data_IF_526350322473
#
_entry.id   IF_526350322473
#
_cell.length_a   1.000
_cell.length_b   1.000
_cell.length_c   1.000
_cell.angle_alpha   90.00
_cell.angle_beta   90.00
_cell.angle_gamma   90.00
#
_symmetry.space_group_name_H-M   'P 1'
#
loop_
_entity.id
_entity.type
_entity.pdbx_description
1 polymer ?
#
# COMPACT_ATOMS: atom_id res chain seq x y z
N UNK A 1 25.31 24.60 17.47
CA UNK A 1 23.85 24.18 16.11
C UNK A 1 24.75 24.06 15.44
N UNK A 2 25.44 22.75 15.05
CA UNK A 2 26.24 22.94 13.65
C UNK A 2 24.95 21.68 12.46
N UNK A 3 24.55 22.30 11.41
CA UNK A 3 23.87 21.59 10.02
C UNK A 3 25.04 20.36 9.55
N UNK A 4 24.88 19.41 9.53
CA UNK A 4 25.54 18.49 8.65
C UNK A 4 25.26 18.86 7.41
N UNK A 5 26.18 19.07 6.52
CA UNK A 5 26.21 19.07 5.20
C UNK A 5 27.08 17.81 4.77
N UNK A 6 26.40 17.39 3.46
CA UNK A 6 27.49 16.00 3.02
C UNK A 6 28.18 16.59 2.32
N UNK A 7 29.51 15.57 2.08
CA UNK A 7 30.28 15.29 1.50
C UNK A 7 30.26 14.34 0.88
N UNK A 8 30.71 13.94 -0.67
CA UNK A 8 30.30 13.08 -1.68
C UNK A 8 31.35 12.11 -2.44
N UNK A 9 31.09 11.21 -2.00
CA UNK A 9 31.75 10.19 -3.18
C UNK A 9 32.89 9.27 -2.23
N UNK A 10 33.04 7.58 -2.59
CA UNK A 10 34.07 7.15 -3.33
C UNK A 10 33.31 5.68 -3.53
N UNK A 11 34.00 5.16 -4.52
CA UNK A 11 33.84 3.66 -5.16
C UNK A 11 35.05 2.80 -4.94
N UNK A 12 35.09 1.86 -4.39
CA UNK A 12 35.93 0.51 -4.43
C UNK A 12 35.26 -0.46 -4.87
N UNK A 13 36.25 -1.24 -6.06
CA UNK A 13 35.89 -2.44 -6.16
C UNK A 13 36.96 -3.23 -6.60
N UNK A 14 36.70 -4.83 -6.15
CA UNK A 14 37.03 -5.59 -5.27
C UNK A 14 36.75 -6.84 -6.47
N UNK A 15 37.82 -7.64 -7.17
CA UNK A 15 37.36 -8.77 -7.80
C UNK A 15 38.19 -9.65 -7.01
N UNK A 16 37.67 -10.81 -7.13
CA UNK A 16 38.53 -12.02 -7.15
C UNK A 16 37.66 -13.29 -7.99
N UNK A 17 38.25 -14.33 -9.02
CA UNK A 17 38.24 -15.35 -9.70
C UNK A 17 38.27 -16.77 -8.99
N UNK A 18 37.24 -17.62 -8.89
CA UNK A 18 37.72 -18.91 -8.41
C UNK A 18 36.98 -19.79 -9.38
N UNK A 19 37.78 -20.64 -9.96
CA UNK A 19 37.13 -22.21 -10.30
C UNK A 19 38.68 -23.50 -10.00
N UNK A 20 37.98 -24.78 -9.39
CA UNK A 20 38.28 -25.55 -10.19
C UNK A 20 36.89 -26.62 -10.85
N UNK A 21 36.88 -26.81 -11.94
CA UNK A 21 37.78 -28.12 -12.45
C UNK A 21 37.31 -29.62 -12.19
N UNK A 22 36.17 -30.14 -12.60
CA UNK A 22 36.44 -31.32 -13.22
C UNK A 22 37.29 -32.75 -13.13
N UNK A 23 36.71 -33.55 -12.24
CA UNK A 23 36.92 -34.74 -12.55
C UNK A 23 35.76 -35.97 -13.29
N UNK A 24 36.48 -36.03 -14.33
CA UNK A 24 35.50 -37.55 -14.77
C UNK A 24 36.01 -38.83 -14.55
N UNK A 25 35.10 -39.83 -14.00
CA UNK A 25 34.79 -41.43 -14.24
C UNK A 25 33.84 -41.83 -14.58
N UNK A 26 34.03 -42.44 -15.75
CA UNK A 26 32.96 -42.96 -16.22
C UNK A 26 33.35 -45.09 -16.66
N UNK A 27 32.97 -45.54 -16.23
CA UNK A 27 32.00 -46.50 -17.13
C UNK A 27 31.50 -47.81 -16.64
N UNK A 28 30.39 -48.30 -17.12
CA UNK A 28 29.59 -49.73 -16.78
C UNK A 28 28.38 -49.40 -15.83
N UNK A 29 27.16 -50.09 -15.38
CA UNK A 29 26.31 -50.97 -16.77
C UNK A 29 24.86 -51.50 -16.17
N UNK A 30 24.08 -51.25 -16.03
CA UNK A 30 23.69 -50.92 -17.92
C UNK A 30 21.96 -51.44 -17.65
N UNK A 31 21.08 -50.85 -18.92
CA UNK A 31 19.80 -51.39 -19.26
C UNK A 31 18.38 -51.76 -17.92
N UNK A 32 18.29 -51.22 -18.03
CA UNK A 32 16.45 -51.03 -17.32
C UNK A 32 16.03 -50.60 -16.66
N UNK A 33 15.69 -49.00 -17.17
CA UNK A 33 14.58 -48.24 -16.59
C UNK A 33 14.17 -47.30 -17.77
N UNK A 34 13.08 -47.28 -18.58
CA UNK A 34 13.05 -46.23 -19.84
C UNK A 34 11.32 -46.60 -20.47
N UNK A 35 10.58 -46.65 -19.21
CA UNK A 35 9.43 -47.10 -19.17
C UNK A 35 8.66 -46.57 -18.25
N UNK A 36 8.41 -45.50 -17.83
CA UNK A 36 7.68 -44.86 -16.80
C UNK A 36 7.66 -43.45 -16.19
N UNK A 37 8.39 -42.35 -17.56
CA UNK A 37 8.16 -41.22 -17.48
C UNK A 37 6.97 -41.22 -17.93
N UNK A 38 5.85 -41.05 -17.57
CA UNK A 38 4.18 -40.28 -17.49
C UNK A 38 4.74 -39.19 -17.83
N UNK A 39 4.23 -38.90 -18.95
CA UNK A 39 4.38 -37.28 -19.98
C UNK A 39 2.78 -36.31 -18.76
N UNK A 40 3.17 -35.97 -17.60
CA UNK A 40 1.93 -35.40 -17.50
C UNK A 40 2.13 -34.08 -18.09
N UNK A 41 1.95 -34.51 -20.11
CA UNK A 41 1.59 -33.40 -20.52
C UNK A 41 0.37 -32.42 -19.60
N UNK A 42 0.84 -31.41 -18.80
CA UNK A 42 -0.47 -30.47 -18.71
C UNK A 42 -0.97 -30.18 -20.14
N UNK A 43 -2.59 -31.03 -20.21
CA UNK A 43 -3.26 -30.29 -21.27
C UNK A 43 -3.81 -28.98 -20.98
N UNK A 44 -3.41 -27.85 -21.69
CA UNK A 44 -4.06 -26.60 -21.52
C UNK A 44 -5.49 -26.96 -21.73
N UNK A 45 -5.89 -27.29 -21.16
CA UNK A 45 -7.30 -27.10 -21.44
C UNK A 45 -7.98 -25.74 -22.27
N UNK A 46 -8.06 -25.84 -23.08
CA UNK A 46 -8.84 -24.74 -23.67
C UNK A 46 -10.26 -24.69 -23.41
N UNK A 47 -10.68 -23.82 -22.71
CA UNK A 47 -11.95 -23.34 -22.28
C UNK A 47 -12.92 -23.60 -23.23
N UNK A 48 -14.18 -24.07 -23.05
CA UNK A 48 -15.18 -23.92 -23.89
C UNK A 48 -15.39 -22.53 -24.20
N UNK A 49 -15.69 -21.89 -25.15
CA UNK A 49 -16.02 -20.82 -25.84
C UNK A 49 -17.35 -20.17 -25.00
N UNK A 50 -17.86 -21.07 -24.48
CA UNK A 50 -19.25 -20.45 -23.73
C UNK A 50 -18.74 -21.09 -22.01
N UNK A 51 -17.95 -21.48 -21.54
CA UNK A 51 -17.08 -21.16 -20.25
C UNK A 51 -15.96 -20.39 -20.38
N UNK A 52 -15.70 -19.52 -20.92
CA UNK A 52 -14.63 -18.39 -21.16
C UNK A 52 -15.60 -16.82 -21.25
N UNK A 53 -17.00 -17.10 -21.89
CA UNK A 53 -17.93 -16.20 -21.56
C UNK A 53 -18.56 -16.25 -20.24
N UNK A 54 -18.57 -17.31 -19.50
CA UNK A 54 -19.30 -17.46 -18.21
C UNK A 54 -18.07 -17.26 -17.38
N UNK A 55 -17.03 -17.40 -17.14
CA UNK A 55 -15.75 -16.69 -16.47
C UNK A 55 -15.55 -14.98 -16.73
N UNK A 56 -16.12 -14.22 -17.96
CA UNK A 56 -16.22 -12.94 -17.92
C UNK A 56 -17.67 -12.28 -17.37
N UNK A 57 -18.71 -13.09 -17.53
CA UNK A 57 -19.80 -12.96 -16.86
C UNK A 57 -19.29 -12.15 -15.41
N UNK A 58 -18.45 -13.77 -14.84
CA UNK A 58 -18.27 -13.15 -13.31
C UNK A 58 -17.21 -12.01 -12.96
N UNK A 59 -16.59 -12.14 -14.01
CA UNK A 59 -15.46 -10.95 -13.66
C UNK A 59 -16.39 -9.48 -13.93
N UNK A 60 -17.08 -9.43 -14.66
CA UNK A 60 -17.97 -8.28 -14.85
C UNK A 60 -18.57 -7.67 -13.74
N UNK A 61 -19.43 -8.55 -13.49
CA UNK A 61 -20.50 -8.70 -12.33
C UNK A 61 -19.35 -7.83 -10.83
N UNK A 62 -18.50 -9.24 -10.90
CA UNK A 62 -17.39 -8.36 -10.06
C UNK A 62 -16.67 -7.01 -10.03
N UNK A 63 -16.34 -6.52 -11.22
CA UNK A 63 -15.64 -5.71 -11.46
C UNK A 63 -16.83 -3.79 -11.41
N UNK A 64 -18.41 -4.63 -11.54
CA UNK A 64 -19.49 -3.70 -11.70
C UNK A 64 -19.84 -3.44 -10.20
N UNK A 65 -19.68 -4.59 -9.12
CA UNK A 65 -19.64 -4.36 -7.73
C UNK A 65 -18.22 -3.67 -6.81
N UNK A 66 -17.56 -3.90 -7.08
CA UNK A 66 -16.01 -3.15 -6.92
C UNK A 66 -16.12 -1.67 -7.12
N UNK A 67 -16.69 -1.45 -8.60
CA UNK A 67 -16.40 -0.37 -9.18
C UNK A 67 -17.95 0.80 -8.03
N UNK A 68 -18.89 -0.07 -7.90
CA UNK A 68 -19.95 0.23 -7.05
C UNK A 68 -19.55 0.91 -5.36
N UNK A 69 -18.65 -0.33 -4.95
CA UNK A 69 -18.34 -0.25 -3.66
C UNK A 69 -17.11 1.23 -3.03
N UNK A 70 -16.28 1.23 -4.23
CA UNK A 70 -15.35 2.06 -4.39
C UNK A 70 -15.96 3.48 -4.67
N UNK A 71 -17.02 3.54 -5.72
CA UNK A 71 -17.93 4.85 -5.69
C UNK A 71 -18.57 5.33 -4.12
N UNK A 72 -19.17 4.29 -3.43
CA UNK A 72 -19.87 4.68 -2.22
C UNK A 72 -18.93 5.02 -1.32
N UNK A 73 -17.35 4.05 -1.04
CA UNK A 73 -15.95 4.68 -0.12
C UNK A 73 -15.86 6.07 -0.17
N UNK A 74 -15.64 6.29 -1.39
CA UNK A 74 -15.09 7.63 -2.18
C UNK A 74 -16.64 8.95 -1.48
N UNK A 75 -17.56 8.71 -1.58
CA UNK A 75 -18.71 9.44 -1.21
C UNK A 75 -18.84 9.36 0.09
N UNK A 76 -18.41 8.02 1.08
CA UNK A 76 -18.76 8.26 2.52
C UNK A 76 -16.97 8.89 3.05
N UNK A 77 -16.10 9.09 2.41
CA UNK A 77 -14.90 9.50 2.56
C UNK A 77 -15.30 11.14 2.25
N UNK A 78 -15.56 11.47 1.52
CA UNK A 78 -15.85 12.73 1.17
C UNK A 78 -17.06 13.21 2.01
N UNK A 79 -17.85 12.85 2.80
CA UNK A 79 -18.74 13.22 3.59
C UNK A 79 -17.90 13.42 4.82
N UNK A 80 -17.65 12.40 5.30
CA UNK A 80 -16.61 12.16 6.58
C UNK A 80 -15.26 13.57 7.00
N UNK A 81 -14.41 13.55 6.05
CA UNK A 81 -13.31 14.70 5.68
C UNK A 81 -14.40 16.37 5.87
N UNK A 82 -16.09 16.32 5.36
CA UNK A 82 -16.82 17.36 4.99
C UNK A 82 -17.16 17.75 6.49
N UNK A 83 -18.08 16.69 7.10
CA UNK A 83 -18.56 16.55 8.69
C UNK A 83 -17.14 17.25 9.89
N UNK A 84 -16.22 16.70 9.57
CA UNK A 84 -14.80 17.00 10.49
C UNK A 84 -14.31 18.21 10.42
N UNK A 85 -14.06 18.76 9.10
CA UNK A 85 -13.60 19.93 8.86
C UNK A 85 -14.40 20.90 9.41
N UNK A 86 -16.44 20.51 9.39
CA UNK A 86 -17.02 21.63 9.86
C UNK A 86 -16.84 21.79 11.39
N UNK A 87 -16.69 20.52 11.98
CA UNK A 87 -16.76 20.49 13.41
C UNK A 87 -15.76 21.05 13.73
N UNK A 88 -14.57 20.54 13.13
CA UNK A 88 -13.13 21.31 13.91
C UNK A 88 -13.45 22.90 13.93
N UNK A 89 -13.63 23.30 12.43
CA UNK A 89 -13.68 24.87 12.35
C UNK A 89 -14.86 25.52 14.04
N UNK A 90 -15.67 24.45 14.07
CA UNK A 90 -16.51 25.21 14.54
C UNK A 90 -15.73 25.14 16.20
N UNK A 91 -15.35 23.43 16.50
CA UNK A 91 -14.36 23.80 17.65
C UNK A 91 -13.23 25.05 18.12
N UNK A 92 -12.36 25.34 16.74
CA UNK A 92 -11.78 26.40 16.65
C UNK A 92 -12.29 27.48 17.55
N UNK A 93 -13.16 28.05 16.62
CA UNK A 93 -13.73 29.50 16.58
C UNK A 93 -14.32 29.53 17.80
N UNK A 94 -14.84 28.76 18.49
CA UNK A 94 -15.55 28.26 20.08
C UNK A 94 -15.20 28.07 21.44
N UNK A 95 -13.88 27.94 21.26
CA UNK A 95 -12.89 26.96 22.13
C UNK A 95 -11.75 27.97 21.87
N UNK A 96 -11.18 28.03 21.23
CA UNK A 96 -9.30 28.79 20.45
C UNK A 96 -9.98 30.43 20.19
N UNK A 97 -10.02 30.45 19.14
CA UNK A 97 -10.60 31.99 19.05
C UNK A 97 -10.99 33.22 19.58
N UNK A 98 -12.85 32.26 19.97
CA UNK A 98 -12.75 33.08 21.37
C UNK A 98 -12.15 33.63 22.61
N UNK A 99 -11.15 33.05 23.00
CA UNK A 99 -10.33 32.63 24.08
C UNK A 99 -9.67 33.46 23.89
N UNK A 100 -8.84 33.73 22.90
CA UNK A 100 -7.66 34.76 22.19
C UNK A 100 -8.00 36.09 22.26
N UNK A 101 -9.49 36.09 21.76
CA UNK A 101 -10.18 37.47 21.64
C UNK A 101 -10.69 38.07 22.99
N UNK A 102 -10.63 37.01 23.80
CA UNK A 102 -11.62 37.36 25.08
C UNK A 102 -9.98 38.03 25.79
N UNK A 103 -8.77 37.51 26.07
CA UNK A 103 -7.75 37.61 26.19
C UNK A 103 -7.19 38.94 25.69
N UNK A 104 -6.87 38.81 24.44
CA UNK A 104 -7.30 40.13 24.08
C UNK A 104 -8.08 41.70 24.51
N UNK A 105 -9.29 41.55 24.94
CA UNK A 105 -9.91 42.58 25.17
C UNK A 105 -9.68 42.85 26.68
N UNK A 106 -8.80 41.41 27.86
CA UNK A 106 -9.02 41.54 29.15
C UNK A 106 -7.43 42.31 29.36
N UNK A 107 -6.53 42.12 27.94
CA UNK A 107 -4.97 42.70 28.20
C UNK A 107 -5.05 44.42 27.78
N UNK A 108 -6.57 44.73 26.60
CA UNK A 108 -6.71 46.09 26.77
C UNK A 108 -6.59 46.54 27.48
N UNK A 109 -8.07 46.12 29.02
CA UNK A 109 -8.10 46.61 29.73
C UNK A 109 -7.11 46.78 30.70
N UNK A 110 -6.69 46.01 31.31
CA UNK A 110 -5.80 46.17 32.21
C UNK A 110 -4.57 46.69 31.98
N UNK A 111 -4.46 47.19 30.82
CA UNK A 111 -3.67 48.36 30.06
C UNK A 111 -4.16 49.50 30.45
N UNK A 112 -5.57 49.64 29.91
CA UNK A 112 -6.19 50.61 30.43
C UNK A 112 -6.07 51.73 31.53
N UNK A 113 -6.92 50.53 32.89
CA UNK A 113 -7.28 50.63 33.77
C UNK A 113 -5.39 50.79 34.96
N UNK A 114 -4.91 49.62 34.53
CA UNK A 114 -3.43 50.25 34.75
C UNK A 114 -3.49 49.60 36.56
N UNK A 115 -3.81 50.22 37.61
CA UNK A 115 -3.76 50.19 38.94
C UNK A 115 -5.46 49.90 39.36
N UNK A 116 -6.51 50.18 38.37
CA UNK A 116 -7.50 49.99 38.93
C UNK A 116 -8.52 48.79 38.07
N UNK A 117 -7.48 47.91 37.45
CA UNK A 117 -7.30 46.60 36.78
C UNK A 117 -8.35 45.72 37.48
N UNK A 118 -9.74 45.27 36.77
CA UNK A 118 -10.49 44.20 37.60
C UNK A 118 -10.12 42.77 38.12
N UNK A 119 -10.06 42.33 39.14
CA UNK A 119 -9.55 41.17 39.78
C UNK A 119 -10.70 39.89 39.05
N UNK A 120 -10.35 39.62 38.75
CA UNK A 120 -11.25 38.34 37.48
C UNK A 120 -11.22 37.61 38.33
N UNK A 121 -10.69 36.76 39.20
CA UNK A 121 -10.68 36.02 40.48
C UNK A 121 -11.59 35.97 41.61
N UNK A 122 -12.68 36.74 41.44
CA UNK A 122 -13.51 36.72 42.52
C UNK A 122 -15.00 36.22 41.97
N UNK A 123 -15.55 35.77 43.40
CA UNK A 123 -17.16 35.61 43.54
C UNK A 123 -16.79 34.17 42.94
N UNK A 124 -18.31 33.30 42.14
CA UNK A 124 -17.84 32.37 42.07
C UNK A 124 -16.90 31.44 40.78
N UNK A 125 -16.19 33.19 39.88
CA UNK A 125 -15.09 32.75 39.57
C UNK A 125 -13.46 32.34 40.17
N UNK A 126 -13.45 32.07 41.14
CA UNK A 126 -12.50 32.65 42.17
C UNK A 126 -11.53 30.97 42.08
N UNK A 127 -12.31 29.90 41.56
CA UNK A 127 -11.71 28.43 42.16
C UNK A 127 -11.61 28.02 40.29
N UNK A 128 -12.36 28.72 39.29
CA UNK A 128 -12.77 28.27 37.75
C UNK A 128 -11.38 29.29 36.92
N UNK A 129 -11.19 30.47 37.32
CA UNK A 129 -10.65 31.33 36.55
C UNK A 129 -9.22 31.06 36.59
N UNK A 130 -9.47 31.06 35.14
CA UNK A 130 -7.87 30.68 34.39
C UNK A 130 -8.30 28.78 34.39
N UNK A 131 -9.03 28.04 34.27
CA UNK A 131 -9.18 26.51 34.31
C UNK A 131 -9.60 26.38 33.31
N UNK A 132 -9.57 25.43 32.21
CA UNK A 132 -9.84 24.99 30.89
C UNK A 132 -10.92 24.23 31.51
N UNK A 133 -12.35 24.15 30.80
CA UNK A 133 -13.37 23.78 30.79
C UNK A 133 -13.17 22.64 29.95
N UNK A 134 -14.23 21.54 30.23
CA UNK A 134 -14.13 19.85 30.19
C UNK A 134 -14.27 19.62 27.59
N UNK A 135 -14.95 20.83 27.32
CA UNK A 135 -15.20 21.33 25.89
C UNK A 135 -13.26 21.03 25.37
N UNK A 136 -12.79 22.00 26.30
CA UNK A 136 -11.52 22.29 25.69
C UNK A 136 -10.08 21.11 25.76
N UNK A 137 -10.29 20.81 26.83
CA UNK A 137 -9.51 18.87 26.99
C UNK A 137 -9.78 18.13 26.00
N UNK A 138 -11.08 18.39 25.87
CA UNK A 138 -11.25 17.14 24.18
C UNK A 138 -11.59 17.40 23.31
N UNK A 139 -10.45 17.13 21.92
CA UNK A 139 -10.30 17.31 20.65
C UNK A 139 -10.86 16.52 19.99
N UNK A 140 -11.33 16.92 18.70
CA UNK A 140 -12.25 16.09 17.94
C UNK A 140 -11.17 14.92 17.53
N UNK A 141 -11.85 13.56 17.04
CA UNK A 141 -10.91 12.95 16.87
C UNK A 141 -11.14 13.04 14.81
N UNK A 142 -9.91 12.82 14.68
CA UNK A 142 -9.45 12.40 13.16
C UNK A 142 -10.45 11.89 12.59
N UNK A 143 -10.44 11.66 11.29
CA UNK A 143 -11.16 10.13 10.38
C UNK A 143 -10.51 9.49 10.54
N UNK A 144 -10.73 8.09 10.16
CA UNK A 144 -10.09 6.97 9.98
C UNK A 144 -9.26 6.34 9.09
N UNK A 145 -9.30 7.76 8.26
CA UNK A 145 -8.55 7.68 6.64
C UNK A 145 -7.43 8.95 7.06
N UNK A 146 -7.04 9.28 7.84
CA UNK A 146 -6.65 10.87 7.95
C UNK A 146 -5.56 10.35 9.61
N UNK A 147 -5.95 9.27 10.18
CA UNK A 147 -4.87 8.61 11.22
C UNK A 147 -4.21 8.23 10.81
N UNK A 148 -2.79 8.17 11.34
CA UNK A 148 -2.10 7.69 10.89
C UNK A 148 -1.66 6.04 11.11
N UNK A 149 -1.40 5.42 10.41
CA UNK A 149 -1.32 3.58 11.20
C UNK A 149 -0.79 3.37 11.96
N UNK A 150 -1.01 2.48 13.30
CA UNK A 150 -0.38 2.01 14.10
C UNK A 150 1.44 1.88 14.19
N UNK A 151 1.52 1.25 12.63
CA UNK A 151 2.83 0.37 12.20
C UNK A 151 3.74 1.94 12.23
N UNK A 152 3.25 3.24 11.31
CA UNK A 152 3.93 4.36 11.00
C UNK A 152 3.79 5.54 11.84
N UNK A 153 3.55 5.29 13.28
CA UNK A 153 3.49 6.52 13.83
C UNK A 153 5.35 6.60 14.62
N UNK A 154 5.66 7.77 14.05
CA UNK A 154 6.86 8.38 14.25
C UNK A 154 7.88 8.17 15.85
N UNK A 155 6.97 8.46 17.21
CA UNK A 155 6.88 8.31 18.45
C UNK A 155 6.61 6.96 18.88
N UNK A 156 6.83 5.94 20.33
CA UNK A 156 6.85 5.31 20.87
C UNK A 156 6.85 5.90 22.57
N UNK A 157 6.31 4.64 23.34
CA UNK A 157 6.01 5.15 24.59
C UNK A 157 7.40 5.32 25.18
N UNK A 158 7.95 6.37 26.75
CA UNK A 158 9.32 5.80 27.08
C UNK A 158 9.99 6.96 25.33
N UNK A 159 10.03 7.33 24.30
CA UNK A 159 10.68 7.75 23.84
C UNK A 159 11.24 9.66 24.30
N UNK A 160 12.41 9.75 24.28
CA UNK A 160 12.27 11.29 24.67
C UNK A 160 12.09 12.01 23.56
N UNK A 161 11.74 13.32 23.39
CA UNK A 161 10.84 13.90 22.15
C UNK A 161 11.26 15.20 23.04
N UNK A 162 11.86 16.29 21.96
CA UNK A 162 11.82 18.14 21.93
C UNK A 162 10.13 18.49 21.55
N UNK A 163 9.65 19.69 22.29
CA UNK A 163 8.74 20.41 21.94
C UNK A 163 9.65 21.28 21.30
N UNK A 164 8.65 21.66 20.18
CA UNK A 164 9.71 22.72 18.77
C UNK A 164 8.29 23.68 18.68
N UNK A 165 6.72 23.78 19.19
CA UNK A 165 6.49 25.00 19.70
C UNK A 165 5.74 25.06 20.65
N UNK A 166 5.03 25.95 21.31
CA UNK A 166 3.86 26.18 22.23
C UNK A 166 4.81 26.86 23.16
N UNK A 167 4.22 26.61 24.65
CA UNK A 167 4.85 27.73 25.74
C UNK A 167 5.98 26.85 26.22
N UNK A 168 5.88 25.62 26.10
CA UNK A 168 7.60 24.43 26.98
C UNK A 168 8.20 24.45 25.66
N UNK A 169 8.20 25.51 24.56
CA UNK A 169 9.42 25.16 23.46
C UNK A 169 10.62 25.05 24.14
N UNK A 170 11.42 23.97 23.55
CA UNK A 170 12.67 23.98 23.61
C UNK A 170 13.44 22.86 24.88
N UNK A 171 12.07 22.62 25.56
CA UNK A 171 12.27 22.10 26.70
C UNK A 171 12.08 20.06 26.13
N UNK A 172 12.92 18.99 26.86
CA UNK A 172 12.52 17.66 26.06
C UNK A 172 12.02 16.87 27.28
N UNK A 173 10.63 15.90 27.18
CA UNK A 173 10.23 15.66 28.15
C UNK A 173 10.20 14.16 27.42
N UNK A 174 9.68 13.10 28.03
CA UNK A 174 9.59 11.30 27.82
C UNK A 174 8.01 11.15 27.66
N UNK A 175 7.74 10.17 26.43
CA UNK A 175 6.29 10.39 25.75
C UNK A 175 5.71 9.55 26.96
N UNK A 176 4.60 9.42 27.48
CA UNK A 176 4.04 8.78 28.00
C UNK A 176 2.42 8.16 27.73
N UNK A 177 1.76 8.40 27.00
CA UNK A 177 0.84 7.93 25.98
C UNK A 177 0.92 8.77 24.85
N UNK A 178 -0.20 8.13 23.70
CA UNK A 178 -0.03 8.68 22.19
C UNK A 178 -1.75 8.53 22.22
N UNK A 179 -2.42 9.40 21.59
CA UNK A 179 -4.29 9.30 21.37
C UNK A 179 -4.00 9.25 19.50
N UNK A 180 -3.78 7.78 18.92
CA UNK A 180 -4.49 7.62 17.98
C UNK A 180 -5.89 7.89 17.03
N UNK A 181 -6.67 8.45 17.44
CA UNK A 181 -8.07 9.10 17.37
C UNK A 181 -7.69 10.32 17.19
N UNK A 182 -7.18 11.44 17.62
CA UNK A 182 -6.91 12.65 17.38
C UNK A 182 -5.08 12.75 16.89
N UNK A 183 -4.31 11.76 16.47
CA UNK A 183 -2.87 12.04 16.32
C UNK A 183 -1.97 12.87 17.01
N UNK A 184 -2.14 12.48 18.67
CA UNK A 184 -1.76 13.36 19.70
C UNK A 184 -0.61 12.77 20.51
N UNK A 185 0.14 13.27 21.59
CA UNK A 185 1.11 12.74 22.55
C UNK A 185 0.81 13.67 23.41
N UNK A 186 0.50 12.42 24.73
CA UNK A 186 0.39 12.88 25.97
C UNK A 186 2.12 13.18 26.78
N UNK A 187 2.72 14.04 27.03
CA UNK A 187 4.23 13.77 27.67
C UNK A 187 3.90 14.15 29.09
N UNK A 188 5.03 13.29 29.53
CA UNK A 188 4.87 13.64 31.52
C UNK A 188 5.46 14.73 31.97
N UNK A 189 4.87 15.86 32.66
CA UNK A 189 4.93 16.69 33.09
C UNK A 189 4.97 17.95 32.27
N UNK A 190 4.57 18.26 31.45
CA UNK A 190 4.38 18.95 30.46
C UNK A 190 3.04 19.37 29.69
N UNK A 191 3.03 20.61 29.19
CA UNK A 191 1.63 21.30 28.71
C UNK A 191 0.79 21.56 30.04
N UNK A 192 1.39 21.61 31.54
CA UNK A 192 0.54 21.76 32.45
C UNK A 192 -0.36 22.41 32.78
N UNK A 193 -1.50 22.61 32.47
CA UNK A 193 -3.24 23.52 32.46
C UNK A 193 -3.81 23.11 33.69
N UNK A 194 -4.13 24.16 34.19
CA UNK A 194 -5.38 23.76 35.33
C UNK A 194 -6.44 23.78 34.69
N UNK A 195 -7.08 22.86 34.74
CA UNK A 195 -8.77 22.29 34.26
C UNK A 195 -9.53 22.02 35.58
N UNK A 196 -10.61 22.71 34.79
CA UNK A 196 -11.67 22.83 36.00
C UNK A 196 -12.58 21.12 36.37
N UNK A 197 -12.38 20.77 37.29
CA UNK A 197 -12.96 19.36 38.36
C UNK A 197 -14.27 18.85 37.55
N UNK A 198 -15.02 19.84 37.21
CA UNK A 198 -16.09 19.44 36.37
C UNK A 198 -15.80 18.76 35.16
N UNK A 199 -14.64 18.81 34.29
CA UNK A 199 -14.14 18.37 33.27
C UNK A 199 -14.04 16.67 33.12
N UNK A 200 -13.56 16.33 34.98
CA UNK A 200 -13.18 14.90 34.91
C UNK A 200 -13.93 14.23 35.96
N UNK A 201 -14.69 14.81 36.73
CA UNK A 201 -15.92 13.89 37.85
C UNK A 201 -16.83 14.69 37.04
N UNK A 202 -18.06 14.15 37.24
CA UNK A 202 -19.82 14.63 37.03
C UNK A 202 -20.35 14.90 38.81
N UNK A 203 -19.34 14.11 39.51
CA UNK A 203 -19.86 14.39 40.78
C UNK A 203 -19.32 14.98 41.65
N UNK A 204 -19.32 16.29 42.07
CA UNK A 204 -18.68 17.13 43.29
C UNK A 204 -18.51 16.52 44.38
N UNK A 205 -17.80 16.05 44.83
CA UNK A 205 -17.31 15.40 46.08
C UNK A 205 -16.52 16.51 46.70
N UNK A 206 -17.08 17.64 47.50
CA UNK A 206 -16.54 18.34 48.76
C UNK A 206 -15.52 18.21 49.13
N UNK A 207 -14.97 17.78 48.76
CA UNK A 207 -13.17 17.18 49.16
C UNK A 207 -12.27 17.40 47.94
N UNK A 208 -12.96 17.47 46.54
CA UNK A 208 -11.94 17.84 45.25
C UNK A 208 -11.34 19.13 45.46
N UNK A 209 -10.53 20.07 44.95
CA UNK A 209 -10.14 21.11 44.67
C UNK A 209 -11.00 21.67 43.63
N UNK A 210 -11.40 22.82 43.08
CA UNK A 210 -12.15 23.18 42.41
C UNK A 210 -11.29 23.18 40.56
N UNK A 211 -10.25 23.02 40.75
CA UNK A 211 -9.37 22.76 39.49
C UNK A 211 -8.18 22.52 40.11
N UNK A 212 -7.98 21.58 39.15
CA UNK A 212 -6.34 20.24 38.65
C UNK A 212 -5.86 20.06 37.95
N UNK A 213 -4.50 20.78 38.19
CA UNK A 213 -3.42 20.09 37.09
C UNK A 213 -3.44 19.53 36.04
N UNK A 214 -3.37 19.03 34.83
CA UNK A 214 -3.32 18.18 34.23
C UNK A 214 -2.59 18.32 32.57
N UNK A 215 -2.06 17.37 32.35
CA UNK A 215 -1.11 17.60 31.23
C UNK A 215 -1.85 17.68 29.72
N UNK A 216 -2.15 18.61 29.04
CA UNK A 216 -2.78 19.19 27.74
C UNK A 216 -1.73 18.18 26.56
N UNK A 217 -2.40 17.40 25.68
CA UNK A 217 -1.41 16.30 24.63
C UNK A 217 -1.25 17.63 23.44
N UNK A 218 0.03 16.94 22.97
CA UNK A 218 0.72 17.87 21.65
C UNK A 218 0.29 17.16 20.21
N UNK A 219 -0.07 18.07 19.61
CA UNK A 219 0.02 17.13 17.87
C UNK A 219 1.70 16.82 17.29
N UNK A 220 1.74 15.48 16.84
CA UNK A 220 2.68 15.47 15.99
C UNK A 220 3.56 16.08 15.26
N UNK A 221 2.99 17.21 15.12
CA UNK A 221 3.61 18.01 14.07
C UNK A 221 4.88 19.01 15.04
N UNK A 222 4.65 19.13 16.22
CA UNK A 222 5.11 20.14 17.18
C UNK A 222 5.92 19.82 17.94
N UNK A 223 6.13 17.94 17.82
CA UNK A 223 7.12 17.04 18.43
C UNK A 223 8.65 16.73 17.85
N UNK A 224 9.80 16.63 17.80
CA UNK A 224 10.84 15.78 17.37
C UNK A 224 11.52 14.95 18.64
N UNK A 225 11.57 13.98 17.80
CA UNK A 225 12.55 12.41 18.60
C UNK A 225 14.32 13.18 18.90
N UNK A 226 14.22 12.84 20.02
CA UNK A 226 15.39 13.22 20.87
C UNK A 226 16.11 11.83 21.04
N UNK A 227 17.63 11.39 20.49
CA UNK A 227 18.07 10.26 20.33
C UNK A 227 19.74 10.63 21.12
N UNK A 228 20.20 9.67 21.85
CA UNK A 228 21.71 10.25 22.00
C UNK A 228 22.35 9.18 20.70
N UNK A 229 23.09 9.75 20.44
CA UNK A 229 24.10 9.97 19.18
C UNK A 229 25.83 10.08 19.56
N UNK A 230 26.65 9.27 19.32
CA UNK A 230 27.85 8.79 18.90
C UNK A 230 28.29 10.12 17.59
N UNK A 231 29.22 11.18 17.82
CA UNK A 231 29.73 11.66 16.82
C UNK A 231 30.60 11.09 16.69
N UNK A 232 30.83 10.55 15.69
CA UNK A 232 32.02 9.73 14.91
C UNK A 232 33.43 9.98 14.56
N UNK A 233 33.24 11.26 14.91
CA UNK A 233 34.42 12.12 14.66
C UNK A 233 35.19 12.27 16.14
N UNK A 234 34.16 12.26 17.03
CA UNK A 234 34.82 13.12 18.26
C UNK A 234 34.44 11.81 19.66
N UNK A 235 33.92 11.02 19.14
CA UNK A 235 33.75 9.28 20.39
C UNK A 235 33.39 9.85 21.74
N UNK A 236 31.98 11.33 21.46
CA UNK A 236 31.75 11.93 22.57
C UNK A 236 29.88 11.44 22.11
N UNK A 237 28.94 11.29 23.07
CA UNK A 237 27.81 10.99 22.72
C UNK A 237 27.47 12.13 23.38
N UNK A 238 26.54 12.90 21.94
CA UNK A 238 25.33 14.11 22.48
C UNK A 238 24.03 13.92 21.80
N UNK A 239 23.37 14.25 22.79
CA UNK A 239 21.58 14.58 22.28
C UNK A 239 21.43 15.33 21.28
N UNK A 240 20.76 14.54 19.68
CA UNK A 240 20.58 15.04 18.70
C UNK A 240 19.10 14.79 18.30
N UNK A 241 18.14 15.94 17.90
CA UNK A 241 16.98 16.07 17.39
C UNK A 241 17.01 15.14 16.03
N UNK A 242 15.97 14.78 15.85
CA UNK A 242 15.69 14.09 14.48
C UNK A 242 14.36 14.71 13.81
N UNK A 243 15.44 15.01 12.78
CA UNK A 243 14.46 16.20 12.01
C UNK A 243 13.61 15.93 11.37
N UNK A 244 13.64 14.29 10.84
CA UNK A 244 12.25 13.62 10.23
C UNK A 244 13.06 11.88 10.30
N UNK A 245 11.77 11.15 10.52
CA UNK A 245 11.96 9.45 10.26
C UNK A 245 11.19 8.98 9.19
N UNK A 246 12.47 7.99 8.59
CA UNK A 246 11.81 7.21 7.58
C UNK A 246 11.59 5.81 8.22
N UNK A 247 10.09 5.13 7.86
CA UNK A 247 10.02 3.68 8.33
C UNK A 247 10.23 3.05 7.01
N UNK A 248 11.44 1.51 7.29
CA UNK A 248 11.74 0.66 6.34
C UNK A 248 11.11 -0.84 6.72
N UNK A 249 10.30 -1.38 6.09
CA UNK A 249 9.90 -2.28 6.11
C UNK A 249 11.05 -3.37 6.59
N UNK A 250 10.95 -4.24 8.03
CA UNK A 250 12.15 -5.27 8.62
C UNK A 250 12.41 -6.41 7.52
N UNK A 251 13.64 -6.66 7.37
CA UNK A 251 13.82 -7.75 6.18
C UNK A 251 14.71 -8.75 7.13
N UNK A 252 14.18 -9.57 8.42
CA UNK A 252 14.98 -10.53 8.92
C UNK A 252 14.19 -11.23 8.70
N UNK A 253 14.69 -12.39 7.88
CA UNK A 253 13.75 -14.28 7.17
C UNK A 253 14.74 -14.40 6.28
N UNK A 254 15.24 -15.84 6.48
CA UNK A 254 15.23 -16.60 5.39
C UNK A 254 15.63 -16.79 4.42
N UNK A 255 15.71 -15.43 3.63
CA UNK A 255 16.59 -14.88 2.41
C UNK A 255 15.18 -15.10 1.55
N UNK A 256 14.16 -15.62 2.10
CA UNK A 256 12.87 -15.21 1.21
C UNK A 256 11.91 -13.97 0.33
N UNK A 257 12.98 -12.89 0.61
CA UNK A 257 13.15 -11.32 0.72
C UNK A 257 11.74 -10.83 1.09
N UNK A 258 10.70 -11.70 1.86
CA UNK A 258 9.48 -11.54 2.37
C UNK A 258 10.19 -10.79 4.05
N UNK A 259 8.90 -9.50 3.94
CA UNK A 259 9.21 -8.21 5.35
C UNK A 259 8.81 -10.20 6.69
N UNK A 260 8.99 -9.98 7.72
CA UNK A 260 8.26 -10.63 8.70
C UNK A 260 7.32 -9.47 8.70
N UNK A 261 6.32 -10.40 9.17
CA UNK A 261 4.57 -9.91 8.93
C UNK A 261 4.51 -10.22 10.93
N UNK A 262 4.11 -9.58 11.29
CA UNK A 262 3.56 -9.47 12.77
C UNK A 262 1.98 -10.36 12.80
N UNK A 263 2.61 -11.68 13.81
CA UNK A 263 1.18 -12.48 13.65
C UNK A 263 -0.15 -12.04 13.67
N UNK A 264 0.12 -11.51 15.29
CA UNK A 264 -1.50 -10.76 15.68
C UNK A 264 -2.03 -9.64 14.40
N UNK A 265 -1.32 -8.79 14.02
CA UNK A 265 -2.04 -7.57 12.93
C UNK A 265 -2.09 -8.36 11.54
N UNK A 266 -1.36 -9.25 11.14
CA UNK A 266 -0.83 -9.44 9.71
C UNK A 266 -0.33 -8.34 8.82
N UNK A 267 0.09 -7.65 9.48
CA UNK A 267 0.98 -6.74 8.76
C UNK A 267 2.37 -6.88 8.85
N UNK A 268 3.13 -6.30 7.75
CA UNK A 268 4.49 -6.10 7.60
C UNK A 268 5.05 -5.11 9.16
N UNK A 269 6.27 -6.12 9.30
CA UNK A 269 6.92 -4.98 10.77
C UNK A 269 8.04 -3.52 9.98
N UNK A 270 8.11 -2.57 10.56
CA UNK A 270 8.58 -1.53 9.88
C UNK A 270 9.56 -1.24 11.34
N UNK A 271 10.86 -1.08 10.52
CA UNK A 271 11.84 -0.14 11.28
C UNK A 271 11.84 1.25 11.74
N UNK A 272 12.27 1.87 12.22
CA UNK A 272 12.21 3.57 12.69
C UNK A 272 13.71 3.80 12.37
N UNK A 273 14.05 4.89 10.76
CA UNK A 273 15.38 5.14 10.66
C UNK A 273 15.83 6.74 11.00
N UNK A 274 16.48 7.47 10.66
CA UNK A 274 16.70 9.01 10.91
C UNK A 274 16.68 9.08 9.47
N UNK A 275 15.98 10.38 8.87
CA UNK A 275 15.53 10.10 7.62
C UNK A 275 17.19 11.00 6.62
N UNK A 276 17.04 10.01 5.23
CA UNK A 276 18.66 10.99 4.74
C UNK A 276 19.78 9.70 5.06
N UNK A 277 19.36 9.13 6.43
CA UNK A 277 20.21 8.05 6.80
C UNK A 277 20.08 6.67 6.76
N UNK A 278 21.35 5.51 7.29
CA UNK A 278 20.37 4.51 7.27
C UNK A 278 20.97 4.26 8.95
N UNK A 279 20.85 5.08 9.71
CA UNK A 279 20.83 4.95 11.48
C UNK A 279 19.32 4.59 11.83
N UNK A 280 19.74 3.35 12.46
CA UNK A 280 18.33 2.23 12.51
C UNK A 280 17.86 3.19 14.05
N UNK A 281 16.64 3.76 14.71
CA UNK A 281 15.90 4.26 15.91
C UNK A 281 16.07 3.11 16.39
N UNK A 282 16.31 2.79 17.36
CA UNK A 282 16.02 1.67 18.21
C UNK A 282 14.77 1.53 18.91
N UNK A 283 14.00 0.45 19.45
CA UNK A 283 13.13 0.47 19.93
C UNK A 283 13.60 0.17 21.32
N UNK A 284 12.55 1.09 22.26
CA UNK A 284 12.96 0.70 23.67
C UNK A 284 12.23 -1.02 24.61
N UNK A 285 13.20 -1.14 25.08
CA UNK A 285 12.64 -2.59 25.85
C UNK A 285 11.35 -2.44 26.05
N UNK A 286 10.55 -1.54 26.31
CA UNK A 286 9.26 -2.09 27.01
C UNK A 286 8.30 -1.74 25.71
N UNK A 287 8.41 -0.88 24.51
CA UNK A 287 7.92 -1.38 23.59
C UNK A 287 7.97 -2.63 23.21
N UNK A 288 9.32 -3.33 23.29
CA UNK A 288 9.56 -4.77 22.63
C UNK A 288 8.45 -5.91 23.62
N UNK A 289 8.64 -4.97 24.50
CA UNK A 289 7.14 -5.49 26.01
C UNK A 289 5.66 -5.25 25.56
N UNK A 290 5.61 -4.16 24.80
CA UNK A 290 4.01 -3.71 24.66
C UNK A 290 3.66 -4.07 23.55
N UNK A 291 4.71 -5.37 22.04
CA UNK A 291 4.13 -5.44 21.19
C UNK A 291 3.97 -6.94 21.76
N UNK A 292 4.25 -7.49 23.13
CA UNK A 292 3.43 -8.79 23.33
C UNK A 292 2.70 -8.25 24.47
N UNK A 293 1.50 -8.50 23.91
CA UNK A 293 0.16 -7.63 24.06
C UNK A 293 -0.66 -7.90 25.65
N UNK A 294 -0.11 -6.08 26.07
CA UNK A 294 -0.40 -6.42 27.16
C UNK A 294 -1.80 -6.23 27.97
N UNK A 295 -2.76 -6.69 26.96
CA UNK A 295 -3.83 -6.79 27.64
C UNK A 295 -4.95 -8.71 27.37
N UNK A 296 -4.07 -9.22 26.68
CA UNK A 296 -4.16 -10.90 26.51
C UNK A 296 -4.48 -11.29 27.64
N UNK A 297 -6.08 -11.69 27.95
CA UNK A 297 -6.59 -12.17 29.49
C UNK A 297 -6.99 -13.25 28.33
N UNK A 298 -6.62 -14.44 28.80
CA UNK A 298 -7.31 -16.01 28.31
C UNK A 298 -8.09 -15.46 29.49
N UNK A 299 -9.51 -15.52 28.92
CA UNK A 299 -11.50 -16.18 29.42
C UNK A 299 -11.18 -17.42 30.08
N UNK A 300 -12.09 -18.03 31.11
CA UNK A 300 -12.34 -19.31 30.95
C UNK A 300 -12.81 -20.25 29.86
N UNK A 301 -14.01 -18.93 29.27
CA UNK A 301 -15.08 -19.64 27.98
C UNK A 301 -13.60 -19.78 26.72
N UNK A 302 -12.60 -19.27 26.86
CA UNK A 302 -11.62 -19.12 26.00
C UNK A 302 -10.97 -21.02 25.58
N UNK A 303 -10.65 -21.52 23.88
CA UNK A 303 -10.34 -22.92 23.88
C UNK A 303 -9.02 -22.83 24.32
N UNK A 304 -8.24 -23.48 25.53
CA UNK A 304 -6.55 -23.74 25.49
C UNK A 304 -5.80 -24.38 24.55
N UNK A 305 -4.13 -23.94 24.59
CA UNK A 305 -3.52 -24.50 23.26
C UNK A 305 -3.67 -26.03 23.05
N UNK A 306 -3.67 -26.50 24.71
CA UNK A 306 -3.53 -28.30 24.92
C UNK A 306 -4.87 -28.80 24.19
N UNK A 307 -6.13 -28.51 24.10
CA UNK A 307 -7.03 -28.66 23.01
C UNK A 307 -7.08 -28.37 21.68
N UNK A 308 -6.44 -27.48 21.27
CA UNK A 308 -6.62 -26.32 19.97
C UNK A 308 -5.35 -27.67 19.52
N UNK A 309 -4.28 -27.89 19.62
CA UNK A 309 -3.02 -28.58 19.37
C UNK A 309 -3.05 -29.86 19.54
N UNK A 310 -3.97 -30.22 20.16
CA UNK A 310 -3.53 -31.98 20.59
C UNK A 310 -3.95 -32.67 19.27
N UNK A 311 -3.29 -33.33 19.32
CA UNK A 311 -3.30 -34.88 17.74
C UNK A 311 -4.85 -35.27 18.18
N UNK A 312 -5.56 -35.57 19.01
CA UNK A 312 -6.72 -36.12 19.49
C UNK A 312 -8.29 -35.31 18.62
N UNK A 313 -8.02 -34.26 18.44
CA UNK A 313 -8.53 -33.14 18.01
C UNK A 313 -8.55 -32.28 16.55
N UNK A 314 -7.17 -33.03 16.23
CA UNK A 314 -7.52 -33.45 14.94
C UNK A 314 -8.33 -34.15 13.82
N UNK A 315 -9.81 -33.60 14.03
CA UNK A 315 -10.79 -34.70 13.30
C UNK A 315 -10.70 -34.34 12.23
N UNK A 316 -10.48 -33.80 11.61
CA UNK A 316 -10.50 -32.97 9.73
C UNK A 316 -9.74 -34.44 9.28
N UNK A 317 -10.33 -35.00 8.69
CA UNK A 317 -9.48 -36.63 8.04
C UNK A 317 -9.87 -35.96 6.35
N UNK A 318 -9.32 -36.34 5.32
CA UNK A 318 -9.89 -36.00 3.79
C UNK A 318 -9.89 -37.18 3.31
N UNK A 319 -11.36 -36.97 3.33
CA UNK A 319 -11.79 -38.33 2.59
C UNK A 319 -12.33 -37.61 0.65
N UNK A 320 -11.89 -38.88 0.03
CA UNK A 320 -12.06 -38.76 -1.50
C UNK A 320 -13.07 -39.16 -1.44
N UNK A 321 -13.85 -40.42 -1.25
CA UNK A 321 -15.25 -40.68 -1.52
C UNK A 321 -16.57 -40.23 -1.04
N UNK A 322 -16.42 -39.45 0.10
CA UNK A 322 -17.21 -39.22 0.91
C UNK A 322 -16.82 -37.08 0.62
N UNK A 323 -18.18 -36.35 0.57
CA UNK A 323 -17.87 -34.96 0.48
C UNK A 323 -17.75 -34.88 2.14
N UNK A 324 -16.82 -33.73 2.00
CA UNK A 324 -16.54 -33.49 4.11
C UNK A 324 -17.57 -33.31 4.69
N UNK A 325 -18.58 -32.34 3.92
CA UNK A 325 -19.81 -31.97 4.67
C UNK A 325 -21.05 -32.53 3.60
N UNK A 326 -22.60 -32.70 3.99
CA UNK A 326 -23.41 -32.75 3.33
C UNK A 326 -24.48 -31.83 1.76
N UNK A 327 -23.98 -32.29 0.66
CA UNK A 327 -24.89 -31.36 0.13
C UNK A 327 -25.42 -30.28 0.12
N UNK A 328 -26.52 -30.13 0.98
CA UNK A 328 -27.40 -29.38 1.29
C UNK A 328 -26.47 -28.39 1.71
N UNK A 329 -25.63 -27.99 2.70
CA UNK A 329 -24.81 -27.45 3.47
C UNK A 329 -24.18 -26.04 2.31
N UNK A 330 -23.88 -26.75 0.97
CA UNK A 330 -23.19 -25.97 -0.22
C UNK A 330 -24.20 -24.79 -0.42
N UNK A 331 -25.03 -25.31 -0.26
CA UNK A 331 -25.96 -24.53 -1.25
C UNK A 331 -25.63 -23.14 0.32
N UNK A 332 -26.05 -23.19 1.67
CA UNK A 332 -25.89 -22.34 2.69
C UNK A 332 -24.88 -21.86 2.39
N UNK A 333 -23.90 -22.32 2.18
CA UNK A 333 -22.31 -21.67 2.12
C UNK A 333 -21.79 -20.44 0.40
N UNK A 334 -22.78 -21.12 -0.11
CA UNK A 334 -22.74 -20.15 -1.07
C UNK A 334 -24.01 -20.04 -2.45
N UNK A 335 -24.79 -19.00 -2.72
CA UNK A 335 -25.97 -19.14 -3.41
C UNK A 335 -25.82 -19.52 -4.60
N UNK A 336 -26.62 -20.68 -4.74
CA UNK A 336 -26.28 -21.49 -6.42
C UNK A 336 -26.61 -20.93 -7.24
N UNK A 337 -26.78 -19.84 -7.54
CA UNK A 337 -27.80 -19.07 -8.78
C UNK A 337 -26.55 -17.86 -8.78
N UNK A 338 -25.79 -17.16 -7.67
CA UNK A 338 -25.34 -16.23 -7.71
C UNK A 338 -24.12 -16.47 -9.17
N UNK A 339 -24.49 -14.98 -9.55
CA UNK A 339 -24.13 -14.20 -11.01
C UNK A 339 -22.24 -14.20 -11.14
N UNK A 340 -21.70 -14.29 -10.17
CA UNK A 340 -20.26 -14.83 -9.95
C UNK A 340 -19.66 -16.45 -9.83
N UNK A 341 -21.01 -17.27 -9.85
CA UNK A 341 -20.58 -18.57 -9.89
C UNK A 341 -19.52 -18.91 -11.09
N UNK A 342 -18.44 -19.56 -10.91
CA UNK A 342 -17.41 -19.98 -11.96
C UNK A 342 -17.54 -21.48 -11.88
N UNK A 343 -17.16 -22.59 -10.80
CA UNK A 343 -17.66 -23.61 -11.02
C UNK A 343 -19.02 -23.95 -10.94
N UNK A 344 -19.19 -24.53 -12.23
CA UNK A 344 -20.56 -25.28 -13.45
C UNK A 344 -20.74 -26.55 -13.04
N UNK A 345 -21.70 -27.58 -13.36
CA UNK A 345 -21.67 -28.82 -13.16
C UNK A 345 -21.48 -29.21 -14.45
N UNK A 346 -21.00 -29.93 -15.41
CA UNK A 346 -20.85 -30.51 -16.68
C UNK A 346 -22.07 -30.82 -17.32
N UNK A 347 -23.23 -31.66 -16.93
CA UNK A 347 -24.74 -31.79 -17.33
C UNK A 347 -24.87 -30.23 -18.00
N UNK A 348 -25.15 -29.42 -16.59
CA UNK A 348 -25.28 -27.40 -17.00
C UNK A 348 -24.55 -27.17 -17.80
N UNK A 349 -23.24 -27.63 -18.55
CA UNK A 349 -22.51 -26.45 -19.30
C UNK A 349 -22.70 -27.18 -20.74
N UNK A 350 -22.78 -28.65 -20.94
CA UNK A 350 -23.57 -29.12 -21.76
C UNK A 350 -24.90 -28.76 -22.46
N UNK A 351 -25.85 -28.13 -21.53
CA UNK A 351 -27.14 -28.17 -21.75
C UNK A 351 -27.19 -27.19 -22.37
N UNK A 352 -26.31 -25.89 -21.92
CA UNK A 352 -26.08 -24.61 -22.39
C UNK A 352 -25.00 -24.03 -23.72
N UNK A 353 -24.35 -25.36 -23.63
CA UNK A 353 -23.51 -25.48 -25.10
C UNK A 353 -23.99 -26.24 -26.38
N UNK A 354 -25.32 -26.91 -26.00
CA UNK A 354 -26.15 -27.53 -26.81
C UNK A 354 -27.33 -26.27 -27.54
N UNK A 355 -27.61 -25.75 -26.20
CA UNK A 355 -28.54 -24.52 -26.34
C UNK A 355 -27.77 -23.36 -27.32
N UNK A 356 -26.84 -22.60 -27.28
CA UNK A 356 -26.00 -21.78 -28.03
C UNK A 356 -25.50 -22.73 -29.75
N UNK A 357 -25.25 -23.96 -29.72
CA UNK A 357 -25.29 -24.16 -31.24
C UNK A 357 -26.70 -24.38 -31.59
N UNK A 358 -27.52 -24.52 -31.06
CA UNK A 358 -29.21 -24.85 -31.90
C UNK A 358 -29.58 -23.06 -31.60
N UNK A 359 -28.84 -21.97 -31.20
CA UNK A 359 -28.97 -20.40 -31.17
C UNK A 359 -28.27 -20.58 -32.86
N UNK A 360 -27.31 -20.75 -33.21
CA UNK A 360 -26.01 -20.46 -34.07
C UNK A 360 -26.87 -20.93 -35.48
N UNK A 361 -27.48 -22.03 -35.13
CA UNK A 361 -27.95 -23.17 -36.32
C UNK A 361 -29.09 -21.92 -36.48
N UNK A 362 -29.80 -21.79 -35.40
CA UNK A 362 -31.05 -20.28 -35.82
C UNK A 362 -30.36 -19.84 -36.73
N UNK A 363 -29.56 -18.99 -36.18
CA UNK A 363 -28.73 -17.60 -37.07
C UNK A 363 -28.62 -18.24 -38.49
N UNK A 364 -28.31 -19.29 -38.77
CA UNK A 364 -28.00 -19.95 -40.10
C UNK A 364 -29.18 -20.33 -40.65
N UNK A 365 -30.23 -20.15 -40.10
CA UNK A 365 -31.42 -21.14 -41.11
C UNK A 365 -31.72 -20.05 -42.30
N UNK A 366 -32.00 -18.89 -42.26
CA UNK A 366 -31.85 -17.72 -43.66
C UNK A 366 -30.78 -18.40 -44.26
N UNK A 367 -29.60 -18.63 -43.96
CA UNK A 367 -28.67 -19.04 -45.02
C UNK A 367 -29.46 -20.69 -46.38
N UNK A 368 -30.05 -21.26 -45.90
CA UNK A 368 -30.75 -22.09 -46.47
C UNK A 368 -31.99 -21.74 -47.31
N UNK A 369 -32.46 -20.53 -47.12
CA UNK A 369 -33.45 -19.37 -47.67
C UNK A 369 -32.96 -18.70 -48.78
N UNK A 370 -31.76 -18.56 -48.77
CA UNK A 370 -31.03 -17.52 -49.55
C UNK A 370 -31.48 -17.56 -50.91
N UNK A 371 -31.69 -16.77 -52.30
CA UNK A 371 -32.31 -16.90 -53.32
C UNK A 371 -31.39 -17.19 -54.17
N UNK A 372 -31.15 -18.33 -55.62
CA UNK A 372 -30.12 -18.32 -56.08
C UNK A 372 -29.50 -17.23 -56.89
N UNK A 373 -30.08 -15.50 -56.52
CA UNK A 373 -29.07 -14.43 -57.29
C UNK A 373 -28.54 -14.04 -55.89
N UNK A 374 -29.05 -13.91 -54.84
CA UNK A 374 -27.86 -14.19 -53.72
C UNK A 374 -26.59 -15.02 -53.43
N UNK A 375 -27.04 -16.60 -53.59
CA UNK A 375 -26.18 -16.91 -53.26
C UNK A 375 -25.07 -16.91 -54.77
N UNK A 376 -25.32 -16.45 -55.86
CA UNK A 376 -24.49 -15.47 -56.74
C UNK A 376 -23.71 -14.49 -56.65
N UNK A 377 -24.22 -13.66 -55.59
CA UNK A 377 -23.90 -12.32 -55.31
C UNK A 377 -22.65 -12.77 -54.18
N UNK A 378 -23.02 -13.84 -53.31
CA UNK A 378 -22.03 -14.01 -52.21
C UNK A 378 -20.61 -14.80 -52.58
N UNK A 379 -21.17 -15.64 -54.09
CA UNK A 379 -19.74 -16.46 -54.59
C UNK A 379 -18.73 -15.46 -55.75
N UNK A 380 -19.72 -14.63 -56.16
CA UNK A 380 -18.97 -13.23 -56.97
C UNK A 380 -18.12 -12.18 -55.85
N UNK A 381 -18.63 -12.38 -54.46
CA UNK A 381 -18.10 -11.43 -53.43
C UNK A 381 -16.61 -12.10 -53.03
N UNK A 382 -17.49 -13.84 -52.87
CA UNK A 382 -15.72 -14.38 -52.36
C UNK A 382 -14.70 -14.42 -53.59
N UNK A 383 -14.97 -15.08 -54.75
CA UNK A 383 -13.45 -14.53 -56.00
C UNK A 383 -13.14 -13.12 -56.17
N UNK A 384 -14.00 -11.84 -55.68
CA UNK A 384 -13.46 -10.99 -56.04
C UNK A 384 -12.61 -10.54 -54.50
N UNK A 385 -13.05 -11.14 -53.39
CA UNK A 385 -12.12 -11.18 -52.15
C UNK A 385 -11.00 -11.77 -52.58
N UNK A 386 -10.92 -12.96 -52.99
CA UNK A 386 -9.88 -13.85 -53.39
C UNK A 386 -9.03 -13.18 -54.30
N UNK A 387 -9.43 -12.50 -55.50
CA UNK A 387 -8.80 -11.79 -56.24
C UNK A 387 -8.11 -10.84 -55.64
N UNK A 388 -8.90 -10.19 -54.81
CA UNK A 388 -7.73 -9.13 -54.07
C UNK A 388 -7.15 -9.41 -53.45
N UNK A 389 -7.30 -9.85 -52.63
CA UNK A 389 -6.02 -11.01 -52.08
C UNK A 389 -5.08 -11.82 -52.62
N UNK A 390 -4.99 -12.15 -53.68
CA UNK A 390 -4.12 -12.85 -54.66
C UNK A 390 -3.46 -11.14 -55.54
N UNK A 391 -4.25 -10.78 -56.05
CA UNK A 391 -3.37 -9.46 -56.41
C UNK A 391 -2.56 -8.18 -55.33
N UNK A 392 -2.77 -8.19 -53.90
CA UNK A 392 -2.04 -7.68 -52.39
C UNK A 392 -1.17 -8.66 -52.85
N UNK A 393 -1.28 -10.17 -52.72
CA UNK A 393 -0.20 -10.76 -52.74
C UNK A 393 0.94 -10.62 -53.79
N UNK A 394 0.49 -10.80 -54.93
CA UNK A 394 1.02 -10.58 -56.42
C UNK A 394 1.55 -8.87 -55.99
N UNK A 395 1.09 -8.22 -55.64
CA UNK A 395 1.66 -6.77 -55.22
C UNK A 395 2.70 -6.81 -54.31
N UNK A 396 2.72 -7.69 -53.17
CA UNK A 396 4.05 -7.63 -52.37
C UNK A 396 5.01 -8.29 -52.65
N UNK A 397 4.68 -9.58 -53.72
CA UNK A 397 5.90 -10.40 -54.55
C UNK A 397 6.57 -9.17 -55.52
N UNK A 398 5.32 -8.66 -56.16
CA UNK A 398 6.08 -7.65 -57.09
C UNK A 398 7.13 -6.64 -56.73
N UNK A 399 6.57 -5.96 -55.24
CA UNK A 399 7.36 -4.74 -54.49
C UNK A 399 8.93 -5.66 -54.00
N UNK A 400 8.85 -6.64 -53.65
CA UNK A 400 9.78 -7.71 -53.22
C UNK A 400 10.62 -7.57 -54.27
N UNK A 401 10.77 -8.06 -55.64
CA UNK A 401 11.49 -8.20 -56.70
C UNK A 401 11.67 -6.61 -56.97
N UNK A 402 10.97 -5.84 -57.27
CA UNK A 402 11.39 -4.28 -57.26
C UNK A 402 12.45 -3.94 -55.98
N UNK A 403 12.64 -4.20 -55.31
CA UNK A 403 13.19 -4.06 -53.59
C UNK A 403 14.68 -4.34 -53.94
N UNK A 404 14.34 -5.91 -54.53
CA UNK A 404 15.81 -6.85 -54.91
C UNK A 404 16.32 -5.93 -56.10
N UNK A 405 15.73 -5.92 -56.64
CA UNK A 405 16.14 -5.11 -58.15
C UNK A 405 17.00 -3.72 -57.75
N UNK A 406 16.08 -2.99 -57.38
CA UNK A 406 16.85 -1.72 -56.48
C UNK A 406 17.47 -1.72 -55.94
N UNK A 407 17.71 -2.45 -55.02
CA UNK A 407 19.14 -3.19 -54.13
C UNK A 407 20.33 -3.45 -55.03
N UNK A 408 20.43 -4.25 -56.28
CA UNK A 408 21.01 -4.53 -57.28
C UNK A 408 21.56 -3.52 -57.93
N UNK A 409 20.52 -2.27 -58.37
CA UNK A 409 21.18 -1.01 -58.92
C UNK A 409 21.89 -0.10 -58.14
N UNK A 410 21.49 -0.07 -56.78
CA UNK A 410 22.54 0.72 -55.78
C UNK A 410 23.71 -0.21 -55.54
N UNK A 411 24.14 -1.24 -55.53
CA UNK A 411 24.71 -2.39 -55.10
C UNK A 411 25.78 -1.74 -56.67
N UNK A 412 25.47 -2.25 -57.95
CA UNK A 412 25.83 -1.37 -59.52
C UNK A 412 26.48 0.00 -59.18
N UNK A 413 25.51 0.86 -58.73
CA UNK A 413 25.79 2.21 -58.74
C UNK A 413 26.48 2.53 -57.27
N UNK A 414 27.11 1.82 -56.32
CA UNK A 414 27.60 1.84 -54.95
C UNK A 414 29.20 2.52 -55.48
N UNK A 415 29.74 3.73 -55.11
CA UNK A 415 31.11 4.12 -55.20
C UNK A 415 32.08 3.15 -54.59
N UNK A 416 32.67 2.70 -55.62
CA UNK A 416 34.10 1.61 -55.03
C UNK A 416 33.98 2.01 -53.53
N UNK A 417 33.79 2.44 -52.68
CA UNK A 417 34.97 1.94 -51.24
C UNK A 417 36.44 2.43 -51.41
N UNK A 418 36.66 3.73 -51.11
CA UNK A 418 38.38 3.61 -51.04
C UNK A 418 38.88 2.89 -50.70
N UNK A 419 40.13 2.61 -51.27
CA UNK A 419 40.51 1.59 -50.89
C UNK A 419 41.68 1.75 -49.39
N UNK A 420 41.13 1.37 -48.04
CA UNK A 420 41.74 2.12 -46.89
C UNK A 420 40.93 1.80 -45.55
N UNK A 421 39.94 1.27 -45.91
CA UNK A 421 39.26 0.41 -44.46
C UNK A 421 39.53 -1.07 -44.07
N UNK A 422 40.17 -1.23 -43.00
CA UNK A 422 40.44 -2.09 -42.36
C UNK A 422 39.08 -3.22 -42.24
N UNK A 423 39.14 -4.59 -42.10
CA UNK A 423 38.43 -5.62 -42.46
C UNK A 423 38.00 -5.51 -40.84
N UNK A 424 37.18 -4.49 -40.10
CA UNK A 424 36.30 -4.93 -38.84
C UNK A 424 35.59 -6.21 -38.92
N UNK A 425 36.01 -7.22 -38.06
CA UNK A 425 35.03 -8.29 -38.03
C UNK A 425 33.46 -8.54 -37.94
N UNK A 426 32.71 -9.09 -37.82
CA UNK A 426 31.55 -9.70 -38.10
C UNK A 426 30.95 -8.59 -36.68
N UNK A 427 31.86 -9.19 -35.26
CA UNK A 427 31.23 -8.93 -34.15
C UNK A 427 31.77 -7.43 -33.73
N UNK A 428 32.61 -6.67 -34.67
CA UNK A 428 32.83 -5.45 -34.37
C UNK A 428 31.55 -4.61 -35.03
N UNK A 429 31.20 -5.19 -36.07
CA UNK A 429 30.10 -4.77 -36.68
C UNK A 429 29.04 -4.86 -36.20
N UNK A 430 28.61 -6.00 -35.27
CA UNK A 430 27.40 -6.25 -34.87
C UNK A 430 27.37 -4.80 -33.64
N UNK A 431 28.30 -4.96 -32.75
CA UNK A 431 28.99 -4.20 -31.63
C UNK A 431 28.78 -2.50 -31.82
N UNK A 432 28.71 -2.01 -33.39
CA UNK A 432 28.34 -0.25 -33.73
C UNK A 432 27.39 -0.25 -34.11
N UNK A 433 26.21 -1.65 -34.60
CA UNK A 433 24.91 -1.39 -35.17
C UNK A 433 23.80 -1.62 -33.47
N UNK A 434 24.54 -2.55 -33.12
CA UNK A 434 23.65 -2.80 -31.40
C UNK A 434 24.04 -1.45 -30.81
N UNK A 435 23.57 0.09 -31.11
CA UNK A 435 24.13 1.12 -30.53
C UNK A 435 23.65 1.40 -29.21
N UNK A 436 23.99 1.41 -27.93
CA UNK A 436 23.84 1.87 -26.68
C UNK A 436 22.52 1.64 -26.24
N UNK A 437 21.75 1.06 -25.46
CA UNK A 437 20.71 0.82 -24.97
C UNK A 437 19.84 1.76 -24.92
N UNK A 438 18.74 1.79 -25.57
CA UNK A 438 18.45 3.34 -25.48
C UNK A 438 17.57 3.55 -24.69
N UNK A 439 18.42 5.19 -23.66
CA UNK A 439 17.57 5.64 -22.63
C UNK A 439 15.97 5.61 -22.52
N UNK A 440 15.58 4.97 -21.45
CA UNK A 440 13.96 4.77 -21.29
C UNK A 440 13.58 6.27 -21.35
N UNK A 441 12.71 7.15 -21.97
CA UNK A 441 12.29 8.23 -22.00
C UNK A 441 11.37 8.57 -20.82
N UNK A 442 11.96 8.99 -19.51
CA UNK A 442 11.15 9.21 -18.78
C UNK A 442 9.57 9.87 -19.22
N UNK A 443 8.55 9.43 -18.64
CA UNK A 443 7.35 10.17 -18.52
C UNK A 443 7.94 11.19 -17.91
N UNK A 444 7.56 12.35 -18.62
CA UNK A 444 6.96 13.68 -18.16
C UNK A 444 5.77 13.06 -17.05
N UNK A 445 6.18 12.56 -15.65
CA UNK A 445 5.21 12.93 -14.72
C UNK A 445 4.73 14.54 -14.67
N UNK A 446 3.45 14.69 -14.42
CA UNK A 446 3.09 16.50 -14.93
C UNK A 446 2.83 16.39 -13.12
N UNK A 447 3.93 17.32 -12.46
CA UNK A 447 4.02 17.45 -11.15
C UNK A 447 3.13 18.41 -11.13
N UNK A 448 2.06 18.56 -10.65
CA UNK A 448 1.25 18.54 -9.86
C UNK A 448 1.87 19.71 -8.40
N UNK A 449 2.19 20.84 -8.58
CA UNK A 449 2.87 21.59 -7.83
C UNK A 449 2.14 21.70 -6.10
N UNK A 450 2.44 21.91 -5.42
CA UNK A 450 1.55 21.69 -3.86
C UNK A 450 1.12 23.35 -3.97
N UNK A 451 -0.61 23.05 -3.72
CA UNK A 451 -1.81 23.80 -3.52
C UNK A 451 -0.85 23.80 -2.32
N UNK A 452 -0.46 25.26 -1.57
CA UNK A 452 -0.93 25.83 -0.58
C UNK A 452 -1.90 26.05 0.16
N UNK A 453 -2.34 25.55 1.16
CA UNK A 453 -3.37 25.59 2.29
C UNK A 453 -3.19 25.40 3.54
#
# INVERSE_FOLDING_TARGET
>A
MQRILRPAGQHIAGSAKGKPSFHQTALFSSTSQTLLETEVQQEEKTLSPFEERLQDRARRALRTQTRRLERRKARERKSTIRSWAREHRGFENANVLSAVKEARQKWKEDWKLGPLRPNRAIGGLKDTYGALPRERLTKIQVPKHLRLPKEMIPFRQGDRVVVMRGPDKGKIGTVKEFNRDCNDVLLENMNMAWADTEAFSTMRTPTNPGRQETNLPYVFSDLRLVMRWEDPRDGREKDVIVDDIEFKPVREGDGSGRSPVNPWTLKPTYHRYVAGTNIMIEMSEDDLKTEKDPGYRSHDDDTKSDIIESEQHHTFTYPLVRLPMPPSVIDELRNPYAKTRTRHDEEWLRQHEIREQQKVEKEKTPEYMKTPTQVLRELQAQKRAQEKEAKKQEQMMLAEHLTRKIGEMVLKNAPKAPVGYVKMTAEERARVLMGKPAKLRKRRELSLGPLSL
#
